data_IF_972052157479
#
_entry.id   IF_972052157479
#
_cell.length_a   1.000
_cell.length_b   1.000
_cell.length_c   1.000
_cell.angle_alpha   90.00
_cell.angle_beta   90.00
_cell.angle_gamma   90.00
#
_symmetry.space_group_name_H-M   'P 1'
#
loop_
_entity.id
_entity.type
_entity.pdbx_description
1 polymer ?
#
# COMPACT_ATOMS: atom_id res chain seq x y z
N UNK A 1 26.36 -29.23 3.97
CA UNK A 1 26.24 -27.49 4.04
C UNK A 1 27.27 -27.06 4.84
N UNK A 2 28.36 -26.00 4.81
CA UNK A 2 28.89 -25.02 5.61
C UNK A 2 27.86 -24.83 6.18
N UNK A 3 28.75 -24.31 7.71
CA UNK A 3 27.84 -23.44 8.26
C UNK A 3 27.93 -22.27 8.11
N UNK A 4 26.56 -21.22 8.12
CA UNK A 4 27.17 -20.27 8.00
C UNK A 4 27.73 -20.00 9.07
N UNK A 5 28.61 -18.65 9.42
CA UNK A 5 28.36 -17.86 10.89
C UNK A 5 27.34 -16.96 11.00
N UNK A 6 26.69 -16.84 11.98
CA UNK A 6 25.90 -16.40 13.30
C UNK A 6 25.47 -14.78 12.27
N UNK A 7 26.80 -13.86 12.22
CA UNK A 7 26.67 -12.82 11.03
C UNK A 7 25.68 -12.85 9.84
N UNK A 8 26.33 -13.68 9.38
CA UNK A 8 25.89 -14.13 7.68
C UNK A 8 24.43 -14.44 7.79
N UNK A 9 24.12 -14.89 9.11
CA UNK A 9 22.70 -15.35 8.99
C UNK A 9 22.12 -14.35 9.55
N UNK A 10 22.51 -13.54 10.22
CA UNK A 10 21.29 -12.68 10.71
C UNK A 10 21.20 -11.31 9.63
N UNK A 11 22.22 -11.58 8.79
CA UNK A 11 22.29 -10.38 7.23
C UNK A 11 21.15 -11.13 6.64
N UNK A 12 21.24 -11.88 6.06
CA UNK A 12 20.29 -12.72 5.19
C UNK A 12 18.95 -12.80 5.73
N UNK A 13 18.33 -13.67 7.39
CA UNK A 13 17.66 -13.06 7.88
C UNK A 13 16.53 -11.79 7.82
N UNK A 14 17.71 -10.61 8.22
CA UNK A 14 16.95 -9.47 8.40
C UNK A 14 16.48 -9.00 6.71
N UNK A 15 17.42 -9.59 5.33
CA UNK A 15 17.24 -9.03 4.19
C UNK A 15 15.87 -9.37 3.38
N UNK A 16 15.74 -11.00 4.32
CA UNK A 16 14.61 -11.54 4.05
C UNK A 16 13.13 -11.05 4.27
N UNK A 17 13.26 -10.43 5.34
CA UNK A 17 12.25 -9.62 6.17
C UNK A 17 12.07 -8.73 5.90
N UNK A 18 13.16 -8.06 4.94
CA UNK A 18 12.89 -6.45 4.41
C UNK A 18 12.20 -6.69 3.06
N UNK A 19 11.74 -7.84 2.26
CA UNK A 19 11.12 -8.11 1.39
C UNK A 19 12.11 -8.46 0.28
N UNK A 20 13.42 -8.84 0.42
CA UNK A 20 14.51 -8.56 -0.64
C UNK A 20 14.10 -10.19 -1.06
N UNK A 21 14.36 -10.75 -2.31
CA UNK A 21 14.56 -11.99 -3.53
C UNK A 21 15.64 -12.65 -2.41
N UNK A 22 15.54 -14.03 -2.72
CA UNK A 22 16.85 -14.83 -2.11
C UNK A 22 17.78 -14.57 -3.20
N UNK A 23 17.66 -14.12 -4.32
CA UNK A 23 18.40 -13.71 -5.79
C UNK A 23 19.05 -12.44 -5.35
N UNK A 24 18.62 -11.54 -4.91
CA UNK A 24 19.29 -10.39 -4.51
C UNK A 24 20.13 -10.57 -3.05
N UNK A 25 19.72 -11.38 -2.44
CA UNK A 25 20.37 -11.55 -1.25
C UNK A 25 21.56 -12.38 -1.20
N UNK A 26 21.70 -13.14 -2.50
CA UNK A 26 22.92 -14.25 -2.37
C UNK A 26 23.94 -13.04 -3.19
N UNK A 27 23.35 -12.09 -3.98
CA UNK A 27 24.12 -10.84 -4.38
C UNK A 27 24.80 -10.36 -3.49
N UNK A 28 23.55 -9.34 -2.44
CA UNK A 28 24.61 -8.78 -1.85
C UNK A 28 25.62 -9.64 -0.43
N UNK A 29 24.91 -10.57 -0.50
CA UNK A 29 25.84 -11.86 1.13
C UNK A 29 27.13 -11.99 0.14
N UNK A 30 27.33 -11.93 -1.44
CA UNK A 30 28.62 -12.27 -1.87
C UNK A 30 29.67 -11.05 -1.68
N UNK A 31 28.72 -9.62 -2.35
CA UNK A 31 29.15 -8.58 -1.90
C UNK A 31 29.68 -8.13 -0.83
N UNK A 32 28.85 -8.34 0.58
CA UNK A 32 29.57 -8.00 1.61
C UNK A 32 30.45 -9.29 2.15
N UNK A 33 30.52 -10.06 2.35
CA UNK A 33 30.95 -11.17 2.79
C UNK A 33 31.71 -12.14 1.85
N UNK A 34 31.96 -11.52 0.56
CA UNK A 34 32.94 -12.68 -0.16
C UNK A 34 32.72 -13.85 -0.34
N UNK A 35 30.91 -14.27 -0.05
CA UNK A 35 30.55 -15.82 0.12
C UNK A 35 29.62 -16.08 -0.89
N UNK A 36 29.95 -16.94 -1.79
CA UNK A 36 29.04 -17.44 -2.95
C UNK A 36 28.36 -18.54 -1.92
N UNK A 37 26.58 -18.01 -1.90
CA UNK A 37 25.95 -19.02 -1.16
C UNK A 37 24.21 -19.01 -2.27
N UNK A 38 24.34 -20.16 -2.25
CA UNK A 38 22.79 -20.43 -3.44
C UNK A 38 21.87 -19.95 -2.88
N UNK A 39 20.81 -19.37 -3.94
CA UNK A 39 19.44 -18.79 -3.07
C UNK A 39 18.79 -19.80 -2.72
N UNK A 40 18.49 -21.01 -2.79
CA UNK A 40 17.83 -21.80 -1.81
C UNK A 40 18.58 -22.46 -0.82
N UNK A 41 19.76 -22.01 -0.30
CA UNK A 41 19.76 -22.10 0.81
C UNK A 41 19.41 -20.73 1.57
N UNK A 42 19.75 -19.69 0.87
CA UNK A 42 19.54 -18.47 1.79
C UNK A 42 17.74 -18.69 2.26
N UNK A 43 16.79 -19.39 1.02
CA UNK A 43 15.36 -19.42 1.12
C UNK A 43 14.97 -20.51 2.16
N UNK A 44 15.73 -20.95 3.03
CA UNK A 44 15.91 -21.78 4.28
C UNK A 44 15.82 -20.65 5.77
N UNK A 45 16.55 -19.36 5.30
CA UNK A 45 16.12 -18.37 6.14
C UNK A 45 15.03 -17.68 6.21
N UNK A 46 13.69 -18.16 5.60
CA UNK A 46 12.81 -18.04 5.44
C UNK A 46 11.55 -18.50 6.41
N UNK A 47 11.19 -18.45 7.34
CA UNK A 47 9.77 -18.86 7.74
C UNK A 47 8.70 -19.13 7.47
N UNK A 48 8.17 -18.03 6.02
CA UNK A 48 6.75 -17.92 5.75
C UNK A 48 6.49 -19.01 4.49
N UNK A 49 8.31 -19.77 3.98
CA UNK A 49 8.10 -20.64 3.19
C UNK A 49 8.37 -21.95 3.63
N UNK A 50 7.84 -22.68 3.15
CA UNK A 50 7.39 -24.31 3.17
C UNK A 50 9.16 -24.80 3.53
N UNK A 51 10.31 -24.45 2.68
CA UNK A 51 11.67 -24.47 2.83
C UNK A 51 12.47 -23.89 4.11
N UNK A 52 11.68 -22.96 4.81
CA UNK A 52 12.11 -22.77 6.04
C UNK A 52 11.48 -22.75 7.63
N UNK A 53 10.57 -24.30 7.55
CA UNK A 53 9.69 -24.21 8.44
C UNK A 53 10.64 -25.06 9.57
N UNK A 54 11.93 -25.33 9.54
CA UNK A 54 12.60 -26.27 10.15
C UNK A 54 13.59 -25.32 10.79
N UNK A 55 13.78 -23.54 10.45
CA UNK A 55 14.52 -22.48 11.26
C UNK A 55 13.93 -22.33 12.53
N UNK A 56 15.33 -22.37 13.44
CA UNK A 56 15.48 -21.97 14.63
C UNK A 56 14.50 -21.16 15.37
N UNK A 57 14.06 -21.17 16.52
CA UNK A 57 12.82 -20.24 17.37
C UNK A 57 13.56 -18.84 17.22
N UNK A 58 15.02 -18.71 17.28
CA UNK A 58 15.98 -17.53 17.00
C UNK A 58 15.77 -16.62 16.07
N UNK A 59 15.77 -17.71 15.13
CA UNK A 59 15.97 -16.93 13.86
C UNK A 59 14.61 -16.27 12.72
N UNK A 60 13.42 -17.07 13.75
CA UNK A 60 12.05 -16.83 13.12
C UNK A 60 11.43 -16.04 13.80
N UNK A 61 11.70 -15.25 15.41
CA UNK A 61 11.33 -14.06 15.99
C UNK A 61 12.21 -12.96 15.52
N UNK A 62 13.48 -12.74 14.87
CA UNK A 62 14.16 -12.26 14.62
C UNK A 62 13.71 -11.60 13.01
N UNK A 63 13.21 -12.91 12.50
CA UNK A 63 12.36 -12.70 11.01
C UNK A 63 11.45 -11.69 11.23
N UNK A 64 10.67 -12.13 11.97
CA UNK A 64 9.09 -11.35 12.35
C UNK A 64 9.24 -9.97 12.83
N UNK A 65 9.79 -9.87 13.77
CA UNK A 65 10.02 -8.76 14.49
C UNK A 65 11.04 -7.33 13.25
N UNK A 66 12.01 -7.98 12.88
CA UNK A 66 12.09 -7.42 11.51
C UNK A 66 11.11 -6.34 10.84
N UNK A 67 10.39 -8.00 9.95
CA UNK A 67 9.36 -7.35 9.29
C UNK A 67 8.14 -6.19 9.65
N UNK A 68 7.81 -6.61 11.03
CA UNK A 68 6.98 -5.55 11.61
C UNK A 68 7.16 -4.12 11.58
N UNK A 69 8.78 -4.28 12.34
CA UNK A 69 9.21 -2.63 12.27
C UNK A 69 9.67 -2.00 10.65
N UNK A 70 10.16 -3.34 9.78
CA UNK A 70 9.92 -2.90 8.44
C UNK A 70 8.43 -1.94 7.99
N UNK A 71 7.27 -2.79 8.34
CA UNK A 71 6.05 -2.41 7.87
C UNK A 71 5.39 -1.43 8.42
N UNK A 72 5.59 -0.87 10.07
CA UNK A 72 5.56 -0.08 10.72
C UNK A 72 6.85 1.27 10.04
N UNK A 73 8.08 1.06 9.91
CA UNK A 73 8.73 2.12 9.09
C UNK A 73 7.91 3.03 7.62
N UNK A 74 7.27 1.76 7.06
CA UNK A 74 6.64 2.32 5.12
C UNK A 74 5.56 3.85 6.31
N UNK A 75 5.17 4.03 7.52
CA UNK A 75 4.46 5.16 7.74
C UNK A 75 5.61 6.53 7.86
N UNK A 76 6.91 6.51 8.16
CA UNK A 76 8.02 7.29 8.03
C UNK A 76 7.91 7.86 6.32
N UNK A 77 8.31 6.95 5.49
CA UNK A 77 8.35 7.40 4.11
C UNK A 77 6.97 8.35 4.02
N UNK A 78 7.88 9.68 3.68
CA UNK A 78 6.71 10.89 3.27
C UNK A 78 5.80 10.56 1.74
N UNK A 79 6.37 9.83 1.11
CA UNK A 79 5.54 9.50 0.04
C UNK A 79 4.55 8.92 0.17
N UNK A 80 4.35 7.56 0.98
CA UNK A 80 3.47 7.23 1.70
C UNK A 80 2.10 8.05 2.44
N UNK A 81 2.51 9.06 2.29
CA UNK A 81 1.50 9.97 3.33
C UNK A 81 0.94 10.77 2.26
N UNK A 82 -0.72 10.72 2.17
CA UNK A 82 -1.36 11.61 1.72
C UNK A 82 -1.01 13.05 1.74
N UNK A 83 -1.20 13.39 2.63
CA UNK A 83 -0.70 14.79 3.23
C UNK A 83 0.48 15.55 2.43
N UNK A 84 1.58 14.63 2.42
CA UNK A 84 2.92 14.72 1.45
C UNK A 84 2.75 14.98 0.05
N UNK A 85 2.54 14.58 -0.54
CA UNK A 85 2.19 14.24 -2.16
C UNK A 85 0.99 15.33 -2.65
N UNK A 86 0.00 15.28 -1.49
CA UNK A 86 -1.06 16.89 -2.38
C UNK A 86 0.20 18.01 -2.00
N UNK A 87 0.88 18.12 -0.92
CA UNK A 87 1.69 19.44 -0.89
C UNK A 87 2.96 19.24 -2.01
N UNK A 88 3.63 18.05 -2.17
CA UNK A 88 4.16 18.20 -3.34
C UNK A 88 3.45 18.65 -4.74
N UNK A 89 2.48 18.20 -4.89
CA UNK A 89 1.52 18.71 -6.42
C UNK A 89 1.54 19.73 -6.12
N UNK A 90 0.75 20.42 -5.43
CA UNK A 90 0.72 21.69 -4.74
C UNK A 90 1.68 23.09 -5.07
N UNK A 91 3.31 22.85 -5.22
CA UNK A 91 4.37 23.17 -5.60
C UNK A 91 4.70 23.24 -7.05
N UNK A 92 4.26 22.03 -7.65
CA UNK A 92 4.30 21.67 -9.31
C UNK A 92 3.52 22.14 -9.89
N UNK A 93 2.18 22.18 -9.66
CA UNK A 93 1.19 23.53 -9.91
C UNK A 93 1.37 24.83 -9.87
N UNK A 94 1.93 25.31 -9.02
CA UNK A 94 2.66 26.87 -9.20
C UNK A 94 3.78 26.88 -9.53
N UNK A 95 4.36 25.73 -9.98
CA UNK A 95 5.99 25.72 -10.79
C UNK A 95 5.35 25.89 -12.41
N UNK A 96 4.49 25.08 -12.59
CA UNK A 96 4.05 25.11 -13.69
C UNK A 96 3.39 26.01 -14.16
N UNK A 97 2.46 26.58 -13.11
CA UNK A 97 1.56 28.01 -13.85
C UNK A 97 3.11 28.84 -14.02
N UNK A 98 4.14 29.61 -12.77
CA UNK A 98 4.77 30.08 -12.99
C UNK A 98 5.83 30.15 -14.39
N UNK A 99 5.97 28.73 -15.11
CA UNK A 99 6.93 28.83 -16.50
C UNK A 99 5.62 28.59 -17.63
N UNK A 100 4.02 29.43 -17.12
CA UNK A 100 3.06 28.84 -17.78
C UNK A 100 2.75 28.17 -19.03
N UNK A 101 3.40 26.80 -18.39
CA UNK A 101 2.50 26.00 -18.73
C UNK A 101 1.47 25.14 -18.16
N UNK A 102 -0.07 25.76 -18.88
CA UNK A 102 -1.00 25.41 -18.11
C UNK A 102 -1.58 24.32 -18.08
N UNK A 103 -1.21 23.64 -19.46
CA UNK A 103 -1.76 22.07 -19.89
C UNK A 103 -0.98 21.20 -18.72
N UNK A 104 0.18 21.06 -18.08
CA UNK A 104 0.50 21.13 -17.05
C UNK A 104 0.34 20.74 -15.62
N UNK A 105 -0.04 22.36 -15.34
CA UNK A 105 -0.84 22.52 -13.89
C UNK A 105 -2.18 21.94 -13.92
N UNK A 106 -2.95 21.99 -14.92
CA UNK A 106 -4.18 21.16 -14.99
C UNK A 106 -4.20 19.97 -14.49
N UNK A 107 -2.83 18.61 -15.53
CA UNK A 107 -2.60 17.85 -15.29
C UNK A 107 -2.05 17.43 -13.62
N UNK A 108 -1.66 18.11 -12.63
CA UNK A 108 -1.06 18.15 -11.60
C UNK A 108 -2.39 18.34 -10.80
N UNK A 109 -3.37 19.31 -11.15
CA UNK A 109 -4.24 19.41 -10.23
C UNK A 109 -5.26 18.46 -10.67
N UNK A 110 -5.37 17.84 -11.84
CA UNK A 110 -6.43 16.63 -11.74
C UNK A 110 -5.91 15.53 -11.09
N UNK A 111 -4.33 15.23 -10.73
CA UNK A 111 -3.65 14.24 -10.28
C UNK A 111 -3.82 14.82 -8.58
N UNK A 112 -3.98 15.86 -8.70
CA UNK A 112 -4.45 16.00 -6.96
C UNK A 112 -5.72 15.82 -6.14
N UNK A 113 -6.90 16.13 -7.39
CA UNK A 113 -8.04 15.83 -7.07
C UNK A 113 -8.15 14.40 -7.38
N UNK A 114 -7.13 13.23 -8.30
CA UNK A 114 -7.56 12.16 -7.88
C UNK A 114 -7.06 11.19 -6.42
N UNK A 115 -6.23 11.73 -6.13
CA UNK A 115 -5.26 11.62 -4.59
C UNK A 115 -6.85 11.79 -3.54
N UNK A 116 -7.18 13.30 -3.63
CA UNK A 116 -8.30 13.13 -2.77
C UNK A 116 -9.34 12.68 -2.88
N UNK A 117 -9.95 12.16 -4.15
CA UNK A 117 -11.13 11.05 -4.06
C UNK A 117 -10.86 9.97 -4.33
N UNK A 118 -9.88 9.45 -3.85
CA UNK A 118 -9.10 8.10 -3.39
C UNK A 118 -9.40 7.19 -5.10
N UNK A 119 -9.30 7.75 -6.20
CA UNK A 119 -9.56 7.04 -7.59
C UNK A 119 -8.71 5.52 -7.70
N UNK A 120 -7.34 5.71 -6.99
CA UNK A 120 -6.41 4.86 -6.89
C UNK A 120 -6.87 3.81 -5.39
N UNK A 121 -7.33 4.03 -4.60
CA UNK A 121 -8.33 3.01 -4.07
C UNK A 121 -8.92 2.11 -3.79
N UNK A 122 -8.72 0.56 -4.13
CA UNK A 122 -9.42 -0.58 -4.49
C UNK A 122 -10.91 -0.89 -3.45
N UNK A 123 -11.85 0.25 -3.89
CA UNK A 123 -12.79 0.04 -2.34
C UNK A 123 -13.71 -0.76 -3.12
N UNK A 124 -13.12 -2.28 -3.88
CA UNK A 124 -13.97 -3.34 -3.99
C UNK A 124 -14.13 -4.73 -3.00
N UNK A 125 -13.35 -4.38 -1.78
CA UNK A 125 -13.49 -5.65 -0.63
C UNK A 125 -14.31 -4.71 -0.01
N UNK A 126 -15.18 -3.82 0.16
CA UNK A 126 -16.04 -3.45 1.30
C UNK A 126 -17.44 -2.62 0.26
N UNK A 127 -17.86 -3.24 -0.56
CA UNK A 127 -19.40 -3.53 -0.96
C UNK A 127 -19.77 -4.02 0.18
N UNK A 128 -20.58 -2.83 1.32
CA UNK A 128 -21.81 -3.44 1.78
C UNK A 128 -22.57 -4.57 1.35
N UNK A 129 -22.88 -5.40 2.17
CA UNK A 129 -23.76 -6.13 1.80
C UNK A 129 -25.47 -5.71 1.88
N UNK A 130 -25.56 -5.23 0.84
CA UNK A 130 -26.90 -4.64 1.06
C UNK A 130 -27.54 -5.01 2.17
N UNK A 131 -28.33 -4.44 2.94
CA UNK A 131 -29.67 -4.94 3.31
C UNK A 131 -30.91 -5.17 2.86
N UNK A 132 -31.01 -6.53 2.71
CA UNK A 132 -32.13 -7.09 0.72
C UNK A 132 -31.77 -8.24 0.49
N UNK A 133 -30.47 -8.90 1.16
CA UNK A 133 -30.26 -10.18 0.93
C UNK A 133 -31.06 -11.45 2.10
N UNK A 134 -32.70 -11.16 1.91
CA UNK A 134 -33.17 -11.90 2.31
C UNK A 134 -34.17 -12.90 1.39
N UNK A 135 -34.33 -13.35 0.48
CA UNK A 135 -34.38 -13.95 -0.64
C UNK A 135 -36.71 -13.73 -0.72
N UNK A 136 -36.55 -11.89 -0.74
CA UNK A 136 -37.99 -11.93 -0.91
C UNK A 136 -38.44 -10.68 -2.49
N UNK A 137 -39.05 -11.05 -2.87
CA UNK A 137 -38.91 -10.12 -4.34
C UNK A 137 -38.86 -9.12 -3.70
N UNK A 138 -37.52 -8.10 -5.26
CA UNK A 138 -37.69 -6.51 -5.31
C UNK A 138 -38.69 -5.95 -5.23
N UNK A 139 -39.22 -4.96 -4.51
CA UNK A 139 -40.37 -3.99 -4.24
C UNK A 139 -40.20 -2.63 -5.51
N UNK A 140 -41.19 -2.73 -6.45
CA UNK A 140 -40.95 -2.18 -7.49
C UNK A 140 -40.59 -0.75 -7.27
N UNK A 141 -39.86 0.23 -7.66
CA UNK A 141 -39.35 1.26 -7.85
C UNK A 141 -40.29 2.47 -7.69
N UNK A 142 -40.12 2.89 -6.31
CA UNK A 142 -40.92 3.86 -6.56
C UNK A 142 -40.69 5.00 -7.58
N UNK A 143 -42.21 4.98 -8.54
CA UNK A 143 -42.37 5.98 -9.35
C UNK A 143 -42.34 7.66 -8.81
N UNK A 144 -41.06 8.07 -8.98
CA UNK A 144 -40.99 9.34 -9.20
C UNK A 144 -42.11 10.54 -9.48
N UNK A 145 -42.75 10.75 -9.27
CA UNK A 145 -44.11 11.47 -10.01
C UNK A 145 -43.31 12.96 -9.30
N UNK A 146 -42.88 13.34 -10.22
CA UNK A 146 -43.34 15.41 -10.05
C UNK A 146 -44.08 15.83 -9.75
N UNK A 147 -45.06 16.16 -8.78
CA UNK A 147 -45.98 16.94 -8.28
C UNK A 147 -45.39 18.18 -8.11
N UNK A 148 -46.32 18.94 -9.66
CA UNK A 148 -45.97 20.49 -9.19
C UNK A 148 -45.99 20.73 -8.18
N UNK A 149 -45.12 22.09 -8.03
CA UNK A 149 -44.84 22.67 -6.53
C UNK A 149 -45.81 23.46 -5.87
N UNK A 150 -46.84 22.35 -5.07
CA UNK A 150 -48.04 22.84 -4.55
C UNK A 150 -47.73 23.17 -2.96
N UNK A 151 -46.41 22.64 -2.43
CA UNK A 151 -45.93 22.80 -1.04
C UNK A 151 -44.90 23.30 -0.86
N UNK A 152 -44.73 24.32 -1.68
CA UNK A 152 -43.60 25.36 -1.49
C UNK A 152 -44.30 26.16 -0.49
N UNK A 153 -43.96 26.96 0.75
CA UNK A 153 -44.06 27.59 1.64
C UNK A 153 -44.26 29.01 1.50
N UNK A 154 -45.59 29.75 1.26
CA UNK A 154 -45.51 30.92 0.32
C UNK A 154 -45.05 32.03 0.98
N UNK A 155 -44.42 31.69 2.28
CA UNK A 155 -43.17 33.14 2.84
C UNK A 155 -41.61 32.34 2.98
N UNK A 156 -41.51 33.10 2.10
CA UNK A 156 -39.29 33.43 2.39
C UNK A 156 -39.00 33.28 3.47
N UNK A 157 -38.26 32.01 3.64
CA UNK A 157 -37.54 31.75 4.69
C UNK A 157 -36.01 32.86 5.58
N UNK A 158 -36.84 33.98 5.72
CA UNK A 158 -35.80 34.86 6.73
C UNK A 158 -34.78 33.94 7.21
#
# INVERSE_FOLDING_TARGET
MAALKDEVKLFIVKALACFDTPTQVSIAVKEEFGLDVPRQQIATYDPEKHVGRSLSTKWKTLFHDTRAKFREDVAVIPIASKAFRLRALARMAQQAEGMRNIALAVAVIEQAAKEVGDVYVNRRLDAPKAPGDTGEGMPAAPEYILKPDEDLPDSPIL
#
